data_IF_801167944947
#
_entry.id   IF_801167944947
#
_cell.length_a   1.000
_cell.length_b   1.000
_cell.length_c   1.000
_cell.angle_alpha   90.00
_cell.angle_beta   90.00
_cell.angle_gamma   90.00
#
_symmetry.space_group_name_H-M   'P 1'
#
loop_
_entity.id
_entity.type
_entity.pdbx_description
1 polymer ?
#
# COMPACT_ATOMS: atom_id res chain seq x y z
N UNK A 1 27.91 12.74 -14.96
CA UNK A 1 26.72 11.95 -16.08
C UNK A 1 24.99 12.74 -15.99
N UNK A 2 24.33 14.12 -16.37
CA UNK A 2 23.82 14.57 -16.56
C UNK A 2 22.02 14.05 -16.34
N UNK A 3 21.82 13.40 -14.75
CA UNK A 3 20.45 13.25 -14.56
C UNK A 3 19.51 14.12 -15.78
N UNK A 4 19.19 13.65 -16.91
CA UNK A 4 17.83 14.42 -17.72
C UNK A 4 17.13 13.42 -17.39
N UNK A 5 15.93 13.86 -16.59
CA UNK A 5 14.91 12.92 -16.30
C UNK A 5 13.75 13.08 -17.66
N UNK A 6 13.58 12.14 -18.16
CA UNK A 6 12.37 11.93 -19.13
C UNK A 6 12.09 13.06 -18.94
N UNK A 7 11.44 13.27 -20.27
CA UNK A 7 10.43 14.55 -20.77
C UNK A 7 9.04 14.12 -20.32
N UNK A 8 7.89 14.77 -19.33
CA UNK A 8 6.88 14.27 -19.10
C UNK A 8 5.72 14.18 -20.53
N UNK A 9 5.02 13.29 -20.20
CA UNK A 9 3.94 12.34 -21.27
C UNK A 9 5.02 11.50 -22.19
N UNK A 10 5.78 11.23 -22.37
CA UNK A 10 6.26 10.45 -23.02
C UNK A 10 5.68 8.88 -23.08
N UNK A 11 5.31 7.50 -23.99
CA UNK A 11 4.16 6.46 -23.88
C UNK A 11 5.54 5.64 -23.30
N UNK A 12 4.67 4.77 -22.54
CA UNK A 12 5.94 3.50 -22.01
C UNK A 12 6.68 2.88 -23.25
N UNK A 13 7.81 2.23 -22.96
CA UNK A 13 8.53 0.97 -23.77
C UNK A 13 7.73 0.23 -24.58
N UNK A 14 7.74 -0.09 -25.65
CA UNK A 14 6.88 -0.47 -25.89
C UNK A 14 7.43 -2.43 -25.54
N UNK A 15 8.65 -2.83 -24.78
CA UNK A 15 8.79 -3.68 -24.32
C UNK A 15 8.37 -3.58 -22.79
N UNK A 16 7.93 -2.49 -22.31
CA UNK A 16 7.55 -2.54 -21.07
C UNK A 16 6.12 -2.87 -20.53
N UNK A 17 4.93 -2.41 -22.13
CA UNK A 17 3.65 -2.71 -22.46
C UNK A 17 3.79 -3.78 -22.81
N UNK A 18 4.76 -4.74 -23.40
CA UNK A 18 4.48 -5.86 -23.70
C UNK A 18 4.57 -6.62 -22.52
N UNK A 19 5.18 -6.80 -21.39
CA UNK A 19 5.48 -7.61 -20.27
C UNK A 19 4.35 -7.20 -19.48
N UNK A 20 4.05 -5.96 -19.10
CA UNK A 20 2.53 -5.50 -18.61
C UNK A 20 0.73 -6.08 -19.30
N UNK A 21 1.30 -6.71 -20.26
CA UNK A 21 0.37 -7.45 -21.35
C UNK A 21 0.32 -8.89 -21.46
N UNK A 22 1.54 -9.58 -20.96
CA UNK A 22 1.77 -10.72 -20.74
C UNK A 22 1.31 -11.07 -19.31
N UNK A 23 2.08 -10.04 -18.46
CA UNK A 23 1.52 -10.06 -17.10
C UNK A 23 0.03 -10.48 -16.87
N UNK A 24 -0.91 -9.43 -17.55
CA UNK A 24 -2.72 -9.18 -17.32
C UNK A 24 -2.91 -10.43 -18.04
N UNK A 25 -2.38 -11.02 -19.12
CA UNK A 25 -3.10 -12.26 -19.61
C UNK A 25 -2.79 -13.58 -18.38
N UNK A 26 -2.14 -13.55 -17.87
CA UNK A 26 -1.43 -15.11 -16.91
C UNK A 26 -2.52 -14.12 -15.77
N UNK A 27 -2.51 -13.55 -15.42
CA UNK A 27 -2.69 -13.18 -13.87
C UNK A 27 -4.40 -13.53 -13.93
N UNK A 28 -5.60 -12.58 -15.16
CA UNK A 28 -6.52 -12.77 -15.68
C UNK A 28 -6.98 -14.16 -16.08
N UNK A 29 -6.30 -14.62 -16.30
CA UNK A 29 -6.30 -16.10 -16.93
C UNK A 29 -6.88 -16.87 -14.93
N UNK A 30 -6.09 -16.59 -14.70
CA UNK A 30 -5.77 -17.31 -13.03
C UNK A 30 -6.86 -16.99 -11.87
N UNK A 31 -7.11 -15.24 -12.23
CA UNK A 31 -7.96 -14.48 -11.50
C UNK A 31 -9.70 -15.15 -11.21
N UNK A 32 -9.81 -14.98 -12.82
CA UNK A 32 -11.43 -15.66 -13.60
C UNK A 32 -11.94 -17.34 -12.58
N UNK A 33 -10.91 -18.01 -12.45
CA UNK A 33 -10.40 -19.46 -11.94
C UNK A 33 -10.82 -19.24 -10.68
N UNK A 34 -10.18 -18.24 -9.88
CA UNK A 34 -9.66 -18.25 -8.47
C UNK A 34 -10.97 -18.58 -7.28
N UNK A 35 -10.72 -19.70 -6.52
CA UNK A 35 -10.85 -20.08 -5.24
C UNK A 35 -10.17 -19.75 -4.36
N UNK A 36 -10.92 -19.21 -2.76
CA UNK A 36 -10.39 -18.76 -1.71
C UNK A 36 -9.31 -20.20 -1.61
N UNK A 37 -7.88 -20.17 -1.04
CA UNK A 37 -7.17 -21.52 -0.91
C UNK A 37 -7.50 -22.09 0.50
N UNK A 38 -7.98 -23.03 0.79
CA UNK A 38 -8.36 -23.82 2.21
C UNK A 38 -7.05 -23.05 3.10
N UNK A 39 -7.17 -22.89 3.85
CA UNK A 39 -6.31 -22.37 5.13
C UNK A 39 -6.47 -20.83 5.30
N UNK A 40 -7.00 -19.95 4.47
CA UNK A 40 -7.87 -18.95 5.35
C UNK A 40 -8.20 -18.36 6.38
N UNK A 41 -8.24 -17.65 7.28
CA UNK A 41 -8.98 -17.37 7.96
C UNK A 41 -10.14 -17.01 7.46
N UNK A 42 -11.30 -17.45 8.48
CA UNK A 42 -12.94 -17.56 8.10
C UNK A 42 -13.43 -16.20 8.80
N UNK A 43 -14.98 -15.54 8.06
CA UNK A 43 -15.20 -14.45 8.99
C UNK A 43 -15.33 -14.38 10.43
N UNK A 44 -15.70 -16.25 10.65
CA UNK A 44 -16.10 -16.15 12.02
C UNK A 44 -15.27 -16.77 13.12
N UNK A 45 -14.13 -17.07 12.41
CA UNK A 45 -12.83 -16.82 12.86
C UNK A 45 -12.14 -15.89 13.66
N UNK A 46 -11.98 -14.20 12.44
CA UNK A 46 -11.68 -13.04 12.29
C UNK A 46 -12.47 -12.82 13.82
N UNK A 47 -13.77 -13.34 13.79
CA UNK A 47 -14.41 -12.46 15.23
C UNK A 47 -13.97 -12.81 16.72
N UNK A 48 -13.41 -13.89 16.59
CA UNK A 48 -12.55 -14.31 18.29
C UNK A 48 -10.71 -13.78 18.04
N UNK A 49 -10.64 -13.19 17.75
CA UNK A 49 -9.53 -12.57 17.27
C UNK A 49 -8.83 -11.58 18.60
N UNK A 50 -7.61 -11.57 19.02
CA UNK A 50 -7.75 -11.04 20.29
C UNK A 50 -6.00 -10.70 20.12
N UNK A 51 -4.91 -9.46 21.05
CA UNK A 51 -3.98 -9.28 20.94
C UNK A 51 -3.54 -10.37 21.21
N UNK A 52 -2.22 -10.80 20.42
CA UNK A 52 -1.34 -11.77 20.48
C UNK A 52 0.13 -11.34 20.60
N UNK A 53 0.60 -10.38 20.16
CA UNK A 53 2.08 -9.92 20.18
C UNK A 53 2.14 -8.24 20.26
N UNK A 54 2.83 -7.44 20.99
CA UNK A 54 3.65 -5.84 20.53
C UNK A 54 4.66 -5.67 20.84
N UNK A 55 5.19 -5.34 19.36
CA UNK A 55 6.58 -5.10 19.31
C UNK A 55 7.07 -3.83 19.30
N UNK A 56 7.25 -3.37 20.29
CA UNK A 56 7.56 -1.42 21.26
C UNK A 56 8.67 -0.83 20.66
N UNK A 57 8.56 0.11 20.45
CA UNK A 57 9.92 0.77 20.70
C UNK A 57 10.81 0.46 19.12
N UNK A 58 10.07 0.71 18.31
CA UNK A 58 10.67 0.72 16.73
C UNK A 58 11.15 1.19 16.00
N UNK A 59 11.01 2.65 16.56
CA UNK A 59 11.07 4.18 16.38
C UNK A 59 11.62 4.99 17.25
N UNK A 60 11.61 6.07 16.89
CA UNK A 60 12.39 6.85 18.42
C UNK A 60 10.73 7.36 18.85
N UNK A 61 11.29 7.82 19.82
CA UNK A 61 10.27 8.82 20.84
C UNK A 61 9.93 10.41 20.43
N UNK A 62 11.08 10.91 19.89
CA UNK A 62 10.78 12.19 19.01
C UNK A 62 11.21 12.51 17.75
N UNK A 63 10.37 12.62 16.88
CA UNK A 63 9.26 12.38 16.74
C UNK A 63 8.91 11.11 16.54
N UNK A 64 7.70 11.02 17.56
CA UNK A 64 7.14 9.59 17.94
C UNK A 64 6.17 9.51 16.44
N UNK A 65 5.64 7.85 16.20
CA UNK A 65 5.11 7.69 15.29
C UNK A 65 5.72 6.09 13.99
N UNK A 66 5.33 5.27 13.82
CA UNK A 66 4.97 4.53 12.61
C UNK A 66 3.87 4.99 11.50
N UNK A 67 4.52 5.06 10.62
CA UNK A 67 3.21 5.12 9.34
C UNK A 67 3.10 4.60 8.98
N UNK A 68 3.71 3.18 8.45
CA UNK A 68 3.85 2.33 7.67
C UNK A 68 4.13 1.07 7.82
N UNK A 69 3.24 0.17 7.69
CA UNK A 69 4.03 -1.43 7.85
C UNK A 69 3.97 -2.45 6.51
N UNK A 70 5.15 -2.96 6.02
CA UNK A 70 4.99 -4.11 5.12
C UNK A 70 5.12 -5.64 5.41
N UNK A 71 4.66 -6.45 5.33
CA UNK A 71 4.64 -7.71 5.72
C UNK A 71 5.89 -8.71 4.41
N UNK A 72 6.83 -8.62 4.50
CA UNK A 72 7.68 -10.28 3.82
C UNK A 72 6.61 -11.27 3.27
N UNK A 73 6.38 -11.62 2.19
CA UNK A 73 5.83 -12.30 1.40
C UNK A 73 6.65 -13.80 1.40
N UNK A 74 7.70 -13.46 1.55
CA UNK A 74 8.93 -15.08 1.53
C UNK A 74 9.54 -15.21 2.89
N UNK A 75 9.52 -14.25 3.74
CA UNK A 75 9.87 -14.48 5.27
C UNK A 75 8.50 -13.83 5.91
N UNK A 76 7.71 -15.13 6.69
CA UNK A 76 6.77 -14.49 7.28
C UNK A 76 6.48 -13.51 9.02
N UNK A 77 8.08 -14.22 9.10
CA UNK A 77 8.75 -13.43 10.23
C UNK A 77 8.98 -11.63 9.90
N UNK A 78 9.44 -11.52 8.82
CA UNK A 78 9.81 -10.66 8.74
C UNK A 78 8.94 -9.31 8.19
N UNK A 79 9.10 -7.76 9.04
CA UNK A 79 8.51 -7.13 8.40
C UNK A 79 9.33 -5.49 8.01
N UNK A 80 8.77 -4.66 7.35
CA UNK A 80 9.30 -3.42 7.61
C UNK A 80 8.74 -2.31 8.55
N UNK A 81 9.21 -1.63 8.79
CA UNK A 81 7.65 -0.12 9.47
C UNK A 81 8.63 1.12 9.02
N UNK A 82 8.04 1.99 8.72
CA UNK A 82 8.55 3.72 8.15
C UNK A 82 7.75 4.62 9.41
N UNK A 83 8.86 5.26 9.96
CA UNK A 83 8.73 6.15 11.29
C UNK A 83 7.93 8.12 10.62
N UNK A 84 7.77 8.46 11.43
CA UNK A 84 7.90 10.12 11.68
C UNK A 84 9.56 10.42 11.90
N UNK A 85 10.26 9.49 11.85
CA UNK A 85 11.79 9.76 12.40
C UNK A 85 12.62 9.42 10.77
N UNK A 86 11.92 9.56 9.82
CA UNK A 86 12.51 9.26 8.62
C UNK A 86 13.25 8.19 8.60
N UNK A 87 13.24 7.07 9.73
CA UNK A 87 13.94 5.43 9.60
C UNK A 87 12.99 4.60 8.96
N UNK A 88 13.55 3.61 8.03
CA UNK A 88 13.44 2.17 7.74
C UNK A 88 13.44 1.47 8.88
N UNK A 89 12.83 0.51 9.55
CA UNK A 89 13.48 -0.44 10.45
C UNK A 89 12.76 -1.87 9.67
N UNK A 90 13.66 -2.76 9.21
CA UNK A 90 13.31 -4.15 9.01
C UNK A 90 13.63 -4.93 10.21
N UNK A 91 13.02 -5.68 10.69
CA UNK A 91 12.70 -6.42 11.81
C UNK A 91 12.21 -7.98 11.77
N UNK A 92 12.86 -9.08 12.02
CA UNK A 92 12.35 -10.52 12.53
C UNK A 92 11.65 -10.61 13.93
N UNK A 93 10.54 -10.99 13.28
CA UNK A 93 9.86 -11.23 15.09
C UNK A 93 10.71 -12.94 15.46
N UNK A 94 11.04 -14.21 14.78
CA UNK A 94 11.47 -15.18 15.35
C UNK A 94 12.54 -14.81 16.06
N UNK A 95 13.57 -14.17 15.61
CA UNK A 95 14.71 -13.60 16.56
C UNK A 95 14.56 -12.45 17.40
N UNK A 96 13.39 -12.10 17.43
CA UNK A 96 13.34 -10.51 17.98
C UNK A 96 13.87 -9.82 18.01
N UNK A 97 14.39 -9.05 16.70
CA UNK A 97 15.73 -8.25 16.50
C UNK A 97 15.41 -7.52 15.34
N UNK A 98 15.78 -6.06 15.56
CA UNK A 98 15.75 -5.25 14.15
C UNK A 98 17.14 -6.16 13.59
N UNK A 99 16.89 -6.28 12.15
CA UNK A 99 17.71 -6.89 11.01
C UNK A 99 18.43 -5.52 10.71
N UNK A 100 17.95 -4.63 10.27
CA UNK A 100 18.52 -3.38 9.32
C UNK A 100 17.69 -2.52 10.00
N UNK A 101 19.02 -0.93 10.02
CA UNK A 101 17.84 0.17 10.55
C UNK A 101 18.94 0.95 9.63
N UNK A 102 17.53 1.35 8.47
CA UNK A 102 17.77 1.98 7.19
C UNK A 102 17.79 3.71 7.27
N UNK A 103 18.42 4.84 7.52
CA UNK A 103 18.64 5.59 7.49
C UNK A 103 19.08 6.46 6.02
N UNK A 104 18.23 7.64 5.91
CA UNK A 104 18.96 8.89 4.91
C UNK A 104 17.31 10.14 4.53
N UNK A 105 16.29 9.35 4.39
CA UNK A 105 15.09 10.41 4.43
C UNK A 105 15.45 10.89 5.97
N UNK A 106 14.80 12.40 5.20
CA UNK A 106 15.11 13.84 6.15
C UNK A 106 13.63 14.05 6.74
N UNK A 107 12.38 13.43 6.66
CA UNK A 107 11.43 13.78 6.81
C UNK A 107 10.71 12.49 7.30
N UNK A 108 9.81 12.29 7.49
CA UNK A 108 8.48 10.90 7.83
C UNK A 108 8.96 10.75 6.58
N UNK A 109 8.21 9.43 6.66
CA UNK A 109 8.30 8.27 5.72
C UNK A 109 6.43 8.01 5.61
N UNK A 110 6.35 7.74 4.54
CA UNK A 110 4.93 7.68 4.07
C UNK A 110 4.48 6.13 3.74
N UNK A 111 4.73 5.96 3.25
CA UNK A 111 5.12 3.97 2.38
C UNK A 111 6.46 3.11 2.48
N UNK A 112 6.15 2.18 2.98
CA UNK A 112 7.34 1.55 3.06
C UNK A 112 6.89 -0.25 2.13
N UNK A 113 7.92 -0.77 1.59
CA UNK A 113 7.38 -1.97 0.29
C UNK A 113 8.59 -2.77 0.33
N UNK A 114 8.27 -4.17 0.35
CA UNK A 114 9.48 -5.08 -0.11
C UNK A 114 9.04 -5.11 -1.64
N UNK A 115 10.20 -5.64 -2.45
CA UNK A 115 10.04 -6.33 -3.67
C UNK A 115 10.81 -7.44 -3.56
N UNK A 116 10.20 -8.67 -3.92
CA UNK A 116 10.51 -10.12 -3.19
C UNK A 116 9.96 -10.97 -5.02
N UNK A 117 11.41 -11.34 -5.54
CA UNK A 117 11.59 -12.06 -6.78
C UNK A 117 12.36 -13.20 -6.59
N UNK A 118 11.84 -14.54 -6.48
CA UNK A 118 12.96 -15.51 -6.90
C UNK A 118 13.91 -15.34 -7.82
N UNK A 119 15.19 -15.56 -6.95
CA UNK A 119 16.34 -15.30 -8.22
C UNK A 119 16.59 -14.18 -8.20
N UNK A 120 16.57 -13.30 -7.14
CA UNK A 120 16.73 -11.97 -7.29
C UNK A 120 17.11 -11.34 -5.96
N UNK A 121 18.12 -10.18 -5.34
CA UNK A 121 18.07 -10.21 -3.93
C UNK A 121 16.54 -8.99 -3.79
N UNK A 122 16.22 -9.17 -2.82
CA UNK A 122 15.43 -8.53 -2.30
C UNK A 122 14.91 -6.89 -1.87
N UNK A 123 14.54 -6.25 -2.63
CA UNK A 123 14.47 -4.79 -2.45
C UNK A 123 13.47 -3.92 -1.55
N UNK A 124 13.99 -3.23 -0.72
CA UNK A 124 13.58 -2.83 0.35
C UNK A 124 13.00 -1.15 0.14
N UNK A 125 11.72 -0.71 -0.18
CA UNK A 125 11.86 0.71 -0.42
C UNK A 125 11.15 1.10 0.36
N UNK A 126 11.30 2.83 0.18
CA UNK A 126 10.72 3.49 1.05
C UNK A 126 9.90 5.25 -0.20
N UNK A 127 8.97 5.88 0.56
CA UNK A 127 8.98 6.53 -0.08
C UNK A 127 8.20 7.57 1.15
N UNK A 128 8.84 9.23 0.83
CA UNK A 128 8.36 10.05 1.93
C UNK A 128 8.29 11.46 1.59
N UNK A 129 8.11 12.45 3.24
CA UNK A 129 7.71 13.78 2.62
C UNK A 129 8.67 14.40 2.04
N UNK A 130 10.23 14.04 2.05
CA UNK A 130 11.13 14.63 1.45
C UNK A 130 11.49 14.49 0.18
N UNK A 131 10.64 14.06 -0.67
CA UNK A 131 10.27 14.22 -1.84
C UNK A 131 10.88 13.00 -2.54
N UNK A 132 11.34 12.36 -2.05
CA UNK A 132 12.36 11.13 -2.43
C UNK A 132 11.74 9.36 -2.56
N UNK A 133 12.04 8.85 -3.33
CA UNK A 133 12.16 7.48 -2.77
C UNK A 133 13.44 6.62 -2.78
N UNK A 134 13.41 5.83 -1.72
CA UNK A 134 14.76 5.00 -1.61
C UNK A 134 14.77 3.57 -2.00
N UNK A 135 15.52 2.76 -1.99
CA UNK A 135 15.91 1.64 -2.26
C UNK A 135 17.47 1.20 -1.82
N UNK A 136 16.95 -0.29 -0.59
CA UNK A 136 17.86 -0.97 -0.56
C UNK A 136 17.61 -2.44 -0.85
N UNK A 137 19.26 -2.74 -1.17
CA UNK A 137 19.54 -3.94 -1.52
C UNK A 137 19.73 -5.01 -0.88
N UNK A 138 19.31 -6.28 -0.20
CA UNK A 138 20.61 -7.22 0.52
C UNK A 138 21.91 -7.70 -0.57
N UNK A 139 22.88 -7.75 0.45
CA UNK A 139 23.51 -7.98 -0.06
C UNK A 139 23.96 -9.59 0.19
N UNK A 140 24.54 -10.23 -1.01
CA UNK A 140 23.92 -11.61 -1.31
C UNK A 140 24.68 -12.32 -0.58
N UNK A 141 26.32 -11.95 -0.36
CA UNK A 141 27.13 -12.81 0.67
C UNK A 141 26.88 -12.57 2.08
N UNK A 142 26.69 -10.96 2.55
CA UNK A 142 26.03 -10.57 3.94
C UNK A 142 25.20 -10.68 4.62
N UNK A 143 24.07 -10.78 3.54
CA UNK A 143 22.92 -10.38 3.93
C UNK A 143 22.58 -9.03 4.30
N UNK A 144 23.45 -7.90 4.36
CA UNK A 144 23.29 -7.18 4.98
C UNK A 144 22.23 -5.92 3.95
N UNK A 145 21.74 -5.11 4.29
CA UNK A 145 21.02 -4.22 3.48
C UNK A 145 21.74 -3.14 3.00
N UNK A 146 21.99 -2.44 1.56
CA UNK A 146 23.10 -1.10 1.46
C UNK A 146 22.02 -0.86 0.72
N UNK A 147 22.00 1.05 0.56
CA UNK A 147 21.36 1.94 0.02
C UNK A 147 21.98 1.65 -1.86
N UNK A 148 20.85 1.33 -2.79
CA UNK A 148 20.88 1.21 -4.23
C UNK A 148 20.89 1.89 -4.82
N UNK A 149 19.69 2.67 -4.45
CA UNK A 149 19.64 4.50 -4.91
C UNK A 149 18.34 4.83 -4.80
N UNK A 150 18.74 6.38 -5.06
CA UNK A 150 17.76 7.35 -4.85
C UNK A 150 17.41 7.78 -5.71
N UNK A 151 15.40 7.88 -5.69
CA UNK A 151 14.95 8.29 -6.80
C UNK A 151 14.56 10.11 -6.81
N UNK A 152 14.62 10.76 -7.13
CA UNK A 152 14.59 12.50 -7.00
C UNK A 152 13.32 12.41 -8.32
N UNK A 153 12.30 11.72 -8.28
CA UNK A 153 11.72 12.74 -9.70
C UNK A 153 10.70 13.07 -8.97
N UNK A 154 10.16 13.57 -8.16
CA UNK A 154 9.05 14.54 -7.75
C UNK A 154 9.57 16.03 -7.11
N UNK A 155 9.07 16.92 -6.67
CA UNK A 155 9.34 17.84 -6.52
C UNK A 155 8.27 18.16 -5.56
N UNK A 156 7.75 17.45 -5.15
CA UNK A 156 6.90 17.51 -3.66
C UNK A 156 6.82 15.94 -2.52
N UNK A 157 6.17 16.18 -1.85
CA UNK A 157 5.68 14.70 -0.78
C UNK A 157 5.61 13.28 -1.86
N UNK A 158 6.02 12.60 -2.06
CA UNK A 158 5.88 11.60 -2.14
C UNK A 158 5.17 10.80 -1.32
N UNK A 159 3.51 10.78 -2.08
CA UNK A 159 2.48 10.37 -1.43
C UNK A 159 2.14 8.63 -1.07
N UNK A 160 2.50 7.95 -2.34
CA UNK A 160 1.79 7.00 -2.64
C UNK A 160 3.08 6.32 -3.17
N UNK A 161 3.22 4.47 -3.06
CA UNK A 161 4.30 3.85 -3.08
C UNK A 161 3.76 2.38 -3.62
N UNK A 162 4.10 2.18 -4.92
CA UNK A 162 3.39 0.50 -4.94
C UNK A 162 4.23 -0.18 -5.92
N UNK A 163 4.78 -1.57 -5.51
CA UNK A 163 5.32 -2.61 -6.61
C UNK A 163 4.07 -3.02 -7.56
N UNK A 164 4.30 -3.00 -8.90
CA UNK A 164 3.77 -3.58 -10.18
C UNK A 164 3.83 -4.71 -10.10
N UNK A 165 3.18 -6.04 -10.43
CA UNK A 165 2.77 -7.71 -9.94
C UNK A 165 3.61 -8.08 -11.04
N UNK A 166 3.90 -7.37 -12.02
CA UNK A 166 5.10 -7.71 -12.90
C UNK A 166 6.90 -8.16 -11.83
N UNK A 167 6.54 -7.33 -10.79
CA UNK A 167 7.81 -7.11 -9.92
C UNK A 167 9.13 -6.31 -10.24
N UNK A 168 8.83 -6.05 -11.35
CA UNK A 168 9.58 -5.30 -11.94
C UNK A 168 9.68 -3.63 -12.11
N UNK A 169 8.62 -3.21 -11.88
CA UNK A 169 8.06 -1.66 -12.17
C UNK A 169 8.09 -1.07 -10.76
N UNK A 170 7.96 -0.04 -10.58
CA UNK A 170 7.73 0.88 -9.30
C UNK A 170 6.36 2.13 -9.63
N UNK A 171 6.03 2.19 -8.96
CA UNK A 171 5.33 3.20 -9.13
C UNK A 171 5.06 4.13 -7.88
N UNK A 172 4.83 5.44 -8.20
CA UNK A 172 5.17 6.70 -7.28
C UNK A 172 4.38 7.78 -7.74
N UNK A 173 3.33 8.24 -6.86
CA UNK A 173 2.49 9.32 -7.03
C UNK A 173 2.98 10.41 -5.71
N UNK A 174 2.74 11.69 -6.47
CA UNK A 174 3.30 13.11 -5.47
C UNK A 174 2.31 14.00 -5.41
N UNK A 175 2.41 14.74 -4.42
CA UNK A 175 1.68 15.89 -3.75
C UNK A 175 1.96 17.11 -5.36
N UNK A 176 3.44 16.68 -6.28
CA UNK A 176 3.70 17.61 -7.32
C UNK A 176 2.61 17.77 -8.28
N UNK A 177 1.17 16.89 -7.93
CA UNK A 177 0.43 16.46 -9.14
C UNK A 177 0.74 15.29 -10.39
N UNK A 178 2.04 14.29 -9.81
CA UNK A 178 2.50 13.81 -10.98
C UNK A 178 2.82 12.81 -10.96
N UNK A 179 2.25 11.48 -11.39
CA UNK A 179 2.34 10.12 -10.84
C UNK A 179 4.27 10.12 -11.71
N UNK A 180 4.27 9.21 -11.13
CA UNK A 180 5.89 7.96 -12.04
C UNK A 180 6.00 6.74 -12.33
N UNK A 181 6.42 6.07 -13.05
CA UNK A 181 6.77 4.94 -13.47
C UNK A 181 8.19 4.39 -13.38
N UNK A 182 9.13 3.31 -12.84
CA UNK A 182 10.41 3.34 -12.97
C UNK A 182 10.54 2.00 -12.85
N UNK A 183 11.98 1.32 -13.53
CA UNK A 183 12.21 0.22 -13.73
C UNK A 183 13.09 -0.23 -12.29
N UNK A 184 12.67 -1.40 -11.76
CA UNK A 184 13.48 -1.62 -10.47
C UNK A 184 14.75 -2.91 -11.11
N UNK A 185 15.00 -2.81 -12.14
CA UNK A 185 15.98 -3.56 -12.90
C UNK A 185 17.10 -2.56 -13.08
N UNK A 186 16.84 -1.23 -12.88
CA UNK A 186 17.99 0.02 -13.55
C UNK A 186 17.87 0.90 -12.71
N UNK A 187 16.55 0.98 -11.93
CA UNK A 187 16.19 2.29 -11.05
C UNK A 187 15.96 3.44 -12.42
N UNK A 188 15.56 3.32 -13.66
CA UNK A 188 15.62 4.31 -14.44
C UNK A 188 14.06 4.85 -14.54
N UNK A 189 14.02 6.09 -14.60
CA UNK A 189 12.30 6.73 -14.67
C UNK A 189 11.74 6.08 -16.51
N UNK A 190 10.74 5.56 -16.37
CA UNK A 190 10.03 5.02 -17.55
C UNK A 190 9.00 5.72 -17.79
N UNK A 191 8.36 6.37 -17.22
CA UNK A 191 7.48 7.35 -17.27
C UNK A 191 7.00 8.31 -16.16
N UNK A 192 6.86 9.57 -16.37
CA UNK A 192 6.52 10.45 -16.00
C UNK A 192 4.71 11.05 -16.46
N UNK A 193 3.82 11.15 -15.56
CA UNK A 193 2.21 11.59 -15.84
C UNK A 193 2.87 13.86 -16.12
N UNK A 194 1.98 14.09 -17.08
CA UNK A 194 1.53 15.30 -17.43
C UNK A 194 1.31 15.98 -15.49
N UNK A 195 1.45 16.88 -15.62
CA UNK A 195 0.56 17.53 -14.15
C UNK A 195 -1.06 17.34 -14.21
N UNK A 196 -1.56 16.90 -13.10
CA UNK A 196 -3.06 16.99 -13.07
C UNK A 196 -3.60 18.25 -12.66
N UNK A 197 -4.78 18.85 -12.26
CA UNK A 197 -5.39 19.63 -11.95
C UNK A 197 -5.02 19.10 -10.04
N UNK A 198 -4.68 18.58 -9.77
CA UNK A 198 -4.67 18.27 -8.02
C UNK A 198 -3.84 17.55 -7.92
N UNK A 199 -3.19 17.55 -6.58
CA UNK A 199 -2.59 16.80 -6.13
C UNK A 199 -2.38 15.48 -5.86
N UNK A 200 -1.82 14.12 -5.73
CA UNK A 200 -2.12 13.18 -5.08
C UNK A 200 -1.90 12.97 -3.84
N UNK A 201 -2.66 12.15 -3.47
CA UNK A 201 -2.47 12.22 -1.82
C UNK A 201 -2.60 10.28 -1.15
N UNK A 202 -3.10 9.53 -2.12
CA UNK A 202 -3.00 8.12 -2.42
C UNK A 202 -2.72 7.21 -3.60
N UNK A 203 -2.22 5.78 -3.51
CA UNK A 203 -1.85 5.06 -4.67
C UNK A 203 -2.38 3.53 -4.48
N UNK A 204 -2.95 2.78 -5.45
CA UNK A 204 -3.18 1.51 -5.23
C UNK A 204 -3.10 1.14 -7.13
N UNK A 205 -2.08 -0.01 -7.22
CA UNK A 205 -2.22 -0.70 -8.67
C UNK A 205 -3.14 -1.88 -8.81
N UNK A 206 -3.81 -1.92 -9.38
CA UNK A 206 -4.57 -3.52 -9.81
C UNK A 206 -4.07 -4.53 -9.69
N UNK A 207 -4.54 -5.64 -9.17
CA UNK A 207 -3.81 -7.14 -8.90
C UNK A 207 -3.25 -7.60 -10.42
N UNK A 208 -4.02 -7.18 -11.69
CA UNK A 208 -3.04 -7.59 -12.66
C UNK A 208 -2.59 -6.28 -13.61
N UNK A 209 -2.24 -5.60 -12.71
CA UNK A 209 -1.30 -4.53 -13.57
C UNK A 209 -1.81 -3.65 -14.69
N UNK A 210 -2.97 -3.82 -15.23
CA UNK A 210 -3.25 -2.91 -15.97
C UNK A 210 -3.86 -1.33 -15.73
N UNK A 211 -4.12 -1.49 -14.83
CA UNK A 211 -4.92 -0.12 -13.72
C UNK A 211 -4.09 0.06 -12.73
N UNK A 212 -3.78 1.32 -12.28
CA UNK A 212 -3.50 1.89 -11.21
C UNK A 212 -4.68 3.13 -10.57
N UNK A 213 -5.03 3.38 -9.36
CA UNK A 213 -5.80 4.27 -9.01
C UNK A 213 -5.53 5.56 -7.55
N UNK A 214 -5.35 6.92 -8.29
CA UNK A 214 -4.42 7.60 -7.62
C UNK A 214 -5.75 8.56 -7.00
N UNK A 215 -5.85 8.69 -5.56
CA UNK A 215 -6.76 9.18 -4.78
C UNK A 215 -6.24 11.16 -4.56
N UNK A 216 -7.22 11.99 -4.19
CA UNK A 216 -6.71 13.34 -4.44
C UNK A 216 -7.12 13.96 -2.89
N UNK A 217 -6.87 14.99 -2.62
CA UNK A 217 -7.81 15.84 -1.73
C UNK A 217 -9.14 16.18 -1.59
N UNK A 218 -9.44 16.24 -2.36
CA UNK A 218 -11.21 16.59 -3.37
C UNK A 218 -11.55 15.59 -3.42
N UNK A 219 -11.70 14.28 -2.68
CA UNK A 219 -12.68 13.41 -2.87
C UNK A 219 -12.70 12.39 -3.56
N UNK A 220 -11.69 12.89 -5.14
CA UNK A 220 -11.82 12.22 -6.33
C UNK A 220 -10.74 11.23 -6.58
N UNK A 221 -11.04 10.09 -7.16
CA UNK A 221 -10.02 8.83 -6.83
C UNK A 221 -10.15 8.90 -8.59
N UNK A 222 -8.93 9.06 -9.49
CA UNK A 222 -8.79 8.72 -10.94
C UNK A 222 -8.13 7.41 -11.45
N UNK A 223 -8.33 6.87 -12.12
CA UNK A 223 -7.85 5.39 -12.48
C UNK A 223 -7.47 5.72 -14.07
N UNK A 224 -6.20 5.49 -13.94
CA UNK A 224 -5.51 5.67 -14.96
C UNK A 224 -5.34 4.19 -15.53
N UNK A 225 -4.95 3.89 -17.44
CA UNK A 225 -4.55 2.71 -17.59
C UNK A 225 -3.15 2.64 -17.88
N UNK A 226 -2.51 2.08 -17.21
CA UNK A 226 -0.68 1.88 -17.01
C UNK A 226 -0.36 2.36 -18.40
N UNK A 227 -0.68 1.73 -19.66
CA UNK A 227 -0.18 1.40 -20.85
C UNK A 227 -0.08 2.56 -21.11
N UNK A 228 -1.15 3.50 -21.67
CA UNK A 228 -1.41 4.59 -22.24
C UNK A 228 -1.03 5.71 -21.34
N UNK A 229 -0.84 5.71 -20.34
CA UNK A 229 -1.57 7.04 -19.11
C UNK A 229 -2.26 7.93 -19.41
N UNK A 230 -3.64 7.23 -20.08
CA UNK A 230 -4.59 8.01 -19.92
C UNK A 230 -5.64 7.90 -18.89
N UNK A 231 -6.46 8.69 -18.53
CA UNK A 231 -7.90 8.27 -17.00
C UNK A 231 -8.38 7.43 -17.86
N UNK A 232 -8.76 6.40 -17.58
CA UNK A 232 -10.02 5.62 -17.85
C UNK A 232 -11.21 5.79 -17.05
N UNK A 233 -11.15 5.98 -16.11
CA UNK A 233 -12.57 6.75 -15.55
C UNK A 233 -12.10 7.48 -14.31
N UNK A 234 -12.82 7.98 -13.90
CA UNK A 234 -12.98 9.19 -12.21
C UNK A 234 -13.96 8.90 -11.56
N UNK A 235 -13.68 8.36 -10.52
CA UNK A 235 -14.73 8.27 -9.65
C UNK A 235 -14.87 9.49 -8.32
N UNK A 236 -16.11 9.74 -8.15
CA UNK A 236 -16.53 10.75 -7.38
C UNK A 236 -17.91 10.64 -6.13
N UNK A 237 -17.59 10.47 -5.18
CA UNK A 237 -18.91 10.53 -4.12
C UNK A 237 -20.02 10.77 -4.39
N UNK A 238 -21.40 10.38 -4.02
CA UNK A 238 -22.48 11.36 -4.62
C UNK A 238 -22.78 12.30 -3.92
N UNK A 239 -22.05 12.39 -2.65
CA UNK A 239 -22.42 14.00 -2.27
C UNK A 239 -22.05 15.24 -2.36
N UNK A 240 -20.59 14.50 -2.63
CA UNK A 240 -19.75 15.81 -3.57
C UNK A 240 -18.64 16.44 -2.03
N UNK A 241 -18.97 15.79 -1.11
CA UNK A 241 -18.41 16.65 0.29
C UNK A 241 -16.29 16.61 0.32
N UNK A 242 -16.08 17.78 0.29
CA UNK A 242 -14.49 17.37 0.57
C UNK A 242 -14.29 16.48 1.29
N UNK A 243 -13.04 15.36 1.17
CA UNK A 243 -12.29 15.09 1.90
C UNK A 243 -11.28 14.61 1.55
N UNK A 244 -10.08 14.05 2.36
CA UNK A 244 -9.16 13.55 1.32
C UNK A 244 -9.15 11.96 1.46
N UNK A 245 -8.75 11.31 0.36
CA UNK A 245 -8.43 9.66 -0.12
C UNK A 245 -7.10 9.71 0.03
N UNK A 246 -7.19 9.13 1.03
CA UNK A 246 -5.40 9.30 2.30
C UNK A 246 -5.18 7.63 1.79
N UNK A 247 -5.80 6.46 1.37
CA UNK A 247 -5.59 5.48 1.11
C UNK A 247 -6.96 4.66 0.11
N UNK A 248 -6.10 3.60 -0.87
CA UNK A 248 -6.42 3.03 -1.34
C UNK A 248 -6.63 1.50 -1.42
N UNK A 249 -7.38 0.39 -1.58
CA UNK A 249 -7.13 -0.84 -1.97
C UNK A 249 -7.53 -1.61 -2.73
N UNK A 250 -7.46 -2.20 -3.88
CA UNK A 250 -8.02 -3.07 -4.75
C UNK A 250 -8.23 -4.31 -4.22
N UNK A 251 -9.09 -4.98 -4.27
CA UNK A 251 -9.66 -6.29 -4.18
C UNK A 251 -8.79 -7.03 -4.69
N UNK A 252 -8.58 -8.05 -4.18
CA UNK A 252 -7.81 -9.40 -5.69
C UNK A 252 -8.63 -9.92 -6.15
N UNK A 253 -10.19 -9.98 -6.51
CA UNK A 253 -10.59 -10.64 -7.44
C UNK A 253 -11.04 -9.06 -8.62
N UNK A 254 -10.16 -8.05 -8.84
CA UNK A 254 -10.26 -7.31 -9.20
C UNK A 254 -11.45 -6.62 -9.27
N UNK A 255 -12.36 -7.04 -8.73
CA UNK A 255 -13.64 -6.00 -9.31
C UNK A 255 -14.08 -4.93 -8.45
N UNK A 256 -13.27 -4.84 -7.02
CA UNK A 256 -13.49 -3.65 -6.14
C UNK A 256 -12.21 -3.19 -5.66
N UNK A 257 -12.61 -1.22 -5.70
CA UNK A 257 -11.97 -0.44 -4.74
C UNK A 257 -12.19 -0.11 -3.62
N UNK A 258 -11.23 -0.07 -2.63
CA UNK A 258 -11.79 -0.16 -1.43
C UNK A 258 -11.47 1.65 -1.17
N UNK A 259 -12.01 2.49 -0.27
CA UNK A 259 -11.57 3.77 -0.58
C UNK A 259 -12.30 4.89 0.70
N UNK A 260 -11.84 5.24 1.14
CA UNK A 260 -12.63 6.36 2.06
C UNK A 260 -13.44 7.15 1.23
N UNK A 261 -14.95 7.25 1.17
CA UNK A 261 -15.94 8.05 0.66
C UNK A 261 -16.87 9.04 1.58
N UNK A 262 -16.12 8.97 2.67
CA UNK A 262 -16.58 10.31 3.47
C UNK A 262 -15.90 10.70 4.67
N UNK A 263 -16.07 11.57 5.24
CA UNK A 263 -15.18 11.95 6.31
C UNK A 263 -15.04 10.75 7.64
N UNK A 264 -16.20 10.17 7.65
CA UNK A 264 -16.73 9.07 8.38
C UNK A 264 -17.03 7.68 8.08
N UNK A 265 -16.77 7.45 6.52
CA UNK A 265 -17.19 5.95 6.10
C UNK A 265 -15.94 5.42 4.92
N UNK A 266 -16.44 4.10 4.73
CA UNK A 266 -15.18 3.81 3.66
C UNK A 266 -16.45 2.88 2.51
N UNK A 267 -16.40 3.49 1.45
CA UNK A 267 -17.22 3.03 0.35
C UNK A 267 -16.10 1.53 -0.53
N UNK A 268 -17.29 0.86 -1.29
CA UNK A 268 -16.96 -0.10 -2.28
C UNK A 268 -16.99 0.51 -3.66
N UNK A 269 -16.16 0.72 -4.06
CA UNK A 269 -16.58 0.80 -5.71
C UNK A 269 -16.02 -0.51 -6.54
N UNK A 270 -17.56 -0.41 -7.27
CA UNK A 270 -17.64 -1.43 -8.37
C UNK A 270 -17.23 -1.00 -9.65
N UNK A 271 -15.79 -1.78 -10.13
CA UNK A 271 -15.13 -0.95 -11.07
C UNK A 271 -15.34 -1.14 -12.44
N UNK A 272 -16.09 -2.36 -12.86
CA UNK A 272 -17.54 -2.56 -13.62
C UNK A 272 -18.32 -1.31 -14.47
N UNK A 273 -19.18 -1.31 -13.19
CA UNK A 273 -19.87 -0.50 -12.91
C UNK A 273 -19.47 1.47 -13.22
N UNK A 274 -18.61 1.54 -12.45
CA UNK A 274 -17.63 2.74 -12.13
C UNK A 274 -18.68 3.58 -11.19
N UNK A 275 -19.34 2.90 -10.15
CA UNK A 275 -19.84 3.57 -9.64
C UNK A 275 -19.64 3.13 -7.94
N UNK A 276 -20.29 3.74 -6.85
CA UNK A 276 -20.11 3.64 -5.44
C UNK A 276 -21.43 2.20 -5.35
N UNK A 277 -20.77 1.28 -4.99
CA UNK A 277 -21.38 -0.14 -4.85
C UNK A 277 -22.19 -0.26 -3.47
N UNK A 278 -21.69 0.13 -2.54
CA UNK A 278 -21.68 0.15 -0.92
C UNK A 278 -20.69 0.92 0.23
N UNK A 279 -21.55 1.58 0.85
CA UNK A 279 -20.83 2.99 1.44
C UNK A 279 -20.95 1.88 3.40
N UNK A 280 -19.79 1.86 3.83
CA UNK A 280 -19.78 1.39 4.97
C UNK A 280 -19.67 2.59 6.21
N UNK A 281 -20.73 3.17 6.77
CA UNK A 281 -20.44 4.17 7.97
C UNK A 281 -19.39 3.69 8.94
N UNK A 282 -18.35 4.36 9.38
CA UNK A 282 -17.68 4.24 10.83
C UNK A 282 -17.97 5.28 12.07
N UNK A 283 -19.10 5.54 12.05
CA UNK A 283 -19.41 6.76 12.94
C UNK A 283 -18.97 8.07 12.75
N UNK A 284 -19.08 9.22 13.53
CA UNK A 284 -19.32 10.16 13.57
C UNK A 284 -17.71 10.74 14.05
N UNK A 285 -16.93 11.25 13.61
CA UNK A 285 -15.20 11.53 14.32
C UNK A 285 -14.27 10.45 14.24
N UNK A 286 -14.61 8.76 13.29
CA UNK A 286 -14.01 7.96 12.89
C UNK A 286 -13.01 8.58 11.53
N UNK A 287 -11.52 8.85 11.98
CA UNK A 287 -10.93 9.29 10.92
C UNK A 287 -10.55 8.16 10.24
N UNK A 288 -10.39 8.12 8.83
CA UNK A 288 -9.71 6.51 8.10
C UNK A 288 -8.44 7.14 7.85
N UNK A 289 -6.93 5.91 8.54
CA UNK A 289 -6.07 6.38 8.19
C UNK A 289 -5.59 4.92 7.33
N UNK A 290 -6.11 4.01 6.64
CA UNK A 290 -5.62 3.06 6.08
C UNK A 290 -6.93 1.94 5.86
N UNK A 291 -6.75 1.64 4.49
CA UNK A 291 -7.66 0.90 4.31
C UNK A 291 -7.05 -0.33 3.60
N UNK A 292 -7.41 -1.38 3.40
CA UNK A 292 -6.76 -2.58 2.86
C UNK A 292 -7.23 -3.81 2.94
N UNK A 293 -7.88 -4.71 1.66
CA UNK A 293 -8.18 -6.06 1.07
C UNK A 293 -6.70 -6.97 1.64
N UNK A 294 -8.15 -8.21 2.27
CA UNK A 294 -7.25 -9.10 2.36
C UNK A 294 -6.52 -9.99 1.37
N UNK A 295 -5.78 -10.65 1.30
CA UNK A 295 -5.70 -11.40 -0.39
C UNK A 295 -6.57 -12.72 -0.53
N UNK A 296 -7.23 -13.07 0.10
CA UNK A 296 -8.64 -13.70 -0.12
C UNK A 296 -9.71 -13.14 -0.62
N UNK A 297 -9.81 -11.63 -0.89
CA UNK A 297 -10.74 -11.37 -1.00
C UNK A 297 -12.14 -11.26 -0.09
N UNK A 298 -12.19 -11.53 1.12
CA UNK A 298 -13.07 -12.44 2.11
C UNK A 298 -13.17 -10.86 3.39
N UNK A 299 -11.92 -10.51 3.68
CA UNK A 299 -12.06 -9.52 4.82
C UNK A 299 -11.48 -7.92 3.62
N UNK A 300 -12.18 -6.83 4.66
CA UNK A 300 -10.86 -5.65 4.86
C UNK A 300 -11.31 -4.72 6.19
N UNK A 301 -10.27 -4.51 6.12
CA UNK A 301 -9.58 -4.11 7.18
C UNK A 301 -9.29 -1.94 7.27
N UNK A 302 -10.26 -1.44 8.29
CA UNK A 302 -9.85 0.22 8.08
C UNK A 302 -9.24 0.43 9.55
N UNK A 303 -8.23 1.45 9.28
CA UNK A 303 -7.57 1.40 10.18
C UNK A 303 -7.76 3.25 10.82
N UNK A 304 -7.81 3.57 11.96
CA UNK A 304 -8.26 4.93 11.83
C UNK A 304 -7.84 5.39 13.45
N UNK A 305 -8.93 6.38 14.02
CA UNK A 305 -8.14 7.17 14.86
C UNK A 305 -8.40 6.63 16.30
N UNK A 306 -9.51 5.61 16.32
CA UNK A 306 -10.22 5.10 17.36
C UNK A 306 -9.71 3.48 16.99
N UNK A 307 -8.50 2.43 16.30
CA UNK A 307 -8.25 1.41 16.04
C UNK A 307 -8.60 1.18 15.03
N UNK A 308 -8.65 -0.01 14.80
CA UNK A 308 -8.79 -1.15 13.31
C UNK A 308 -9.87 -1.71 13.57
N UNK A 309 -10.35 -1.79 12.23
CA UNK A 309 -12.06 -2.66 11.96
C UNK A 309 -11.76 -3.29 10.97
N UNK A 310 -12.23 -4.72 11.58
CA UNK A 310 -12.44 -5.60 10.09
C UNK A 310 -13.80 -5.85 9.98
N UNK A 311 -13.70 -6.07 8.16
CA UNK A 311 -15.34 -6.44 7.88
C UNK A 311 -15.09 -7.43 6.66
N UNK A 312 -16.70 -8.21 6.82
CA UNK A 312 -16.57 -9.16 6.39
C UNK A 312 -16.98 -8.72 4.36
N UNK A 313 -16.12 -8.83 3.45
CA UNK A 313 -16.49 -8.94 2.03
C UNK A 313 -18.45 -9.39 1.92
N UNK A 314 -19.22 -8.54 0.76
CA UNK A 314 -20.49 -8.91 0.20
C UNK A 314 -21.45 -8.98 1.89
N UNK A 315 -20.88 -9.39 2.84
CA UNK A 315 -22.25 -8.62 3.98
C UNK A 315 -21.97 -7.57 4.49
N UNK A 316 -20.97 -7.30 4.54
CA UNK A 316 -20.38 -5.45 4.89
C UNK A 316 -20.23 -5.53 6.91
N UNK A 317 -20.86 -6.94 7.53
CA UNK A 317 -20.75 -7.19 8.60
C UNK A 317 -19.43 -7.11 9.59
N UNK A 318 -18.96 -5.76 10.32
CA UNK A 318 -18.11 -5.03 11.51
C UNK A 318 -17.73 -7.18 11.96
N UNK A 319 -17.07 -7.47 11.94
CA UNK A 319 -16.18 -8.74 12.52
C UNK A 319 -15.85 -8.51 13.35
N UNK A 320 -15.04 -7.30 13.44
CA UNK A 320 -14.18 -7.13 15.07
C UNK A 320 -13.51 -5.17 15.17
N UNK A 321 -13.99 -4.48 16.22
CA UNK A 321 -13.26 -3.31 16.10
C UNK A 321 -11.96 -3.46 17.26
N UNK A 322 -10.93 -3.65 16.39
CA UNK A 322 -9.53 -3.67 17.57
C UNK A 322 -9.17 -1.96 18.33
N UNK A 323 -10.06 -1.84 19.72
CA UNK A 323 -9.69 -0.13 19.66
C UNK A 323 -8.30 -0.29 21.27
N UNK A 324 -7.87 -1.08 21.39
CA UNK A 324 -6.81 -1.03 22.43
C UNK A 324 -5.41 -0.47 21.57
N UNK A 325 -4.82 0.41 22.51
CA UNK A 325 -3.63 1.22 21.53
C UNK A 325 -3.77 2.04 21.10
N UNK A 326 -5.38 2.72 20.79
CA UNK A 326 -6.10 4.05 20.16
C UNK A 326 -5.52 3.91 18.38
N UNK A 327 -5.65 5.11 18.18
CA UNK A 327 -5.20 5.83 16.46
C UNK A 327 -4.04 4.43 15.77
N UNK A 328 -4.39 3.76 14.98
CA UNK A 328 -4.05 2.89 14.26
C UNK A 328 -3.65 3.55 12.92
N UNK A 329 -2.29 4.15 12.30
CA UNK A 329 -1.78 4.49 11.51
C UNK A 329 -1.77 3.74 10.16
N UNK A 330 -1.49 2.40 10.42
CA UNK A 330 -1.49 1.51 8.95
C UNK A 330 -1.73 0.29 9.32
N UNK A 331 -2.10 -0.98 8.32
CA UNK A 331 -2.85 -2.17 8.73
C UNK A 331 -2.57 -2.64 7.77
N UNK A 332 -2.22 -4.60 7.95
CA UNK A 332 -1.66 -5.10 7.00
C UNK A 332 -2.44 -6.78 7.43
N UNK A 333 -2.43 -7.62 6.38
CA UNK A 333 -3.19 -8.90 6.85
C UNK A 333 -1.81 -9.99 6.69
N UNK A 334 -1.74 -10.52 7.76
CA UNK A 334 -0.61 -11.44 7.63
C UNK A 334 -0.84 -12.81 6.41
N UNK A 335 0.05 -13.63 6.71
CA UNK A 335 -0.20 -14.94 6.12
C UNK A 335 -1.82 -15.37 5.92
N UNK A 336 -2.39 -15.52 5.19
CA UNK A 336 -3.73 -16.38 4.80
C UNK A 336 -4.58 -15.82 5.70
N UNK A 337 -4.68 -14.04 5.99
CA UNK A 337 -5.31 -13.54 7.04
C UNK A 337 -5.47 -14.01 8.55
N UNK A 338 -4.73 -15.23 8.68
CA UNK A 338 -4.56 -15.76 10.35
C UNK A 338 -4.29 -14.66 11.45
N UNK A 339 -3.40 -13.48 11.19
CA UNK A 339 -3.10 -12.09 11.89
C UNK A 339 -3.18 -11.06 10.94
N UNK A 340 -3.38 -10.00 12.07
CA UNK A 340 -3.80 -8.97 11.79
C UNK A 340 -2.88 -7.93 12.24
N UNK A 341 -1.93 -6.68 11.45
CA UNK A 341 -0.84 -6.38 11.82
C UNK A 341 -0.93 -4.58 11.92
N UNK A 342 -1.48 -4.14 12.87
CA UNK A 342 -1.42 -3.01 12.67
C UNK A 342 -0.43 -1.80 13.51
N UNK A 343 -0.31 -0.49 13.29
CA UNK A 343 0.93 0.32 13.94
C UNK A 343 0.23 1.01 15.00
N UNK A 344 0.77 1.60 16.29
CA UNK A 344 0.18 1.99 16.94
C UNK A 344 0.78 2.90 17.68
N UNK A 345 1.27 4.46 17.29
CA UNK A 345 2.09 5.00 17.84
C UNK A 345 3.91 4.86 17.63
N UNK A 346 4.01 3.88 18.81
CA UNK A 346 5.28 3.11 18.83
C UNK A 346 5.57 1.94 18.77
N UNK A 347 4.40 1.23 18.29
CA UNK A 347 4.25 -0.54 18.26
C UNK A 347 3.74 -0.91 17.42
N UNK A 348 4.19 -1.73 17.33
CA UNK A 348 3.56 -2.76 15.94
C UNK A 348 2.49 -3.81 16.86
N UNK A 349 1.22 -3.79 16.73
CA UNK A 349 0.34 -5.09 17.37
C UNK A 349 0.07 -5.94 16.35
N UNK A 350 -0.41 -7.33 16.80
CA UNK A 350 -0.72 -8.52 16.13
C UNK A 350 -1.98 -9.27 16.90
N UNK A 351 -2.77 -8.81 16.16
CA UNK A 351 -4.31 -9.77 16.72
C UNK A 351 -4.55 -10.93 15.94
N UNK A 352 -4.48 -12.11 16.50
CA UNK A 352 -4.70 -13.35 15.98
C UNK A 352 -5.98 -14.12 16.94
N UNK A 353 -6.65 -15.26 16.23
CA UNK A 353 -6.38 -16.70 16.56
C UNK A 353 -6.21 -16.58 18.44
N UNK A 354 -7.19 -17.00 19.53
CA UNK A 354 -6.41 -17.05 21.09
C UNK A 354 -6.00 -18.60 20.70
N UNK A 355 -4.52 -18.57 21.71
CA UNK A 355 -4.28 -20.04 21.58
C UNK A 355 -5.09 -21.02 22.33
#
# INVERSE_FOLDING_TARGET
MSDEAAPAGNALPEKVIAEIDETHQNLSAVRKKRKVPPGYATPAQVKTYSPKHTIPSLHSASPAGITSVALSSVNPTQFLTGGNDGIVQLYDRSTDKVLASLKGHSKKIHHVAFREREGEPTLLMSAGADKLARVWSSDSASGEYRPRTIIKTHKSDVTGLAVHPTSTLLFLTSQDKTYSIHDLRDFSQLYRSTAAEEPYSSLAVHPDGTILAAGTPSSTIHIYDVRSGDIAATLVPPDNSPFTVNSLSFSENGYHLLAPDSLSSVGIWDLRKQKLGHSIPLGDGFKVNKVVYDYSALLLGVAGNEGARIFAHKTWEELVHFQEGGEVSSLAFGPESKEIWGTTGREVRIWALPE
#
